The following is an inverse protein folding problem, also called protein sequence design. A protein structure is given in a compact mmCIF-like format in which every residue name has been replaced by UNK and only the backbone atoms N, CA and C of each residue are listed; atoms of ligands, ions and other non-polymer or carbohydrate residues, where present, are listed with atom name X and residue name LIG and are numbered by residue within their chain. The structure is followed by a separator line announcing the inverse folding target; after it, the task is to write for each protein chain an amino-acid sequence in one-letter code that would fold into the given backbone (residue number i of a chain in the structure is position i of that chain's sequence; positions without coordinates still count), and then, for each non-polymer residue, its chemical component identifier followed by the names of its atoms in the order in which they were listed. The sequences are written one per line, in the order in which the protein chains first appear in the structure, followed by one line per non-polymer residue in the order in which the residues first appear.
data_IF_417110749412
#
_entry.id   IF_417110749412
#
_cell.length_a   1.000
_cell.length_b   1.000
_cell.length_c   1.000
_cell.angle_alpha   90.00
_cell.angle_beta   90.00
_cell.angle_gamma   90.00
#
_symmetry.space_group_name_H-M   'P 1'
#
loop_
_entity.id
_entity.type
_entity.pdbx_description
1 polymer ?
#
# COMPACT_ATOMS: atom_id res chain seq x y z
N UNK A 1 -38.24 -1.22 4.52
CA UNK A 1 -38.12 -0.40 5.49
C UNK A 1 -36.96 0.20 6.29
N UNK A 2 -36.56 0.85 4.76
CA UNK A 2 -36.20 2.39 5.68
C UNK A 2 -37.06 3.49 5.05
N UNK A 3 -37.68 3.57 6.51
CA UNK A 3 -38.85 4.78 6.28
C UNK A 3 -38.17 5.92 7.23
N UNK A 4 -37.24 6.02 7.93
CA UNK A 4 -36.03 7.09 8.65
C UNK A 4 -35.45 7.40 8.11
N UNK A 5 -35.91 9.22 7.14
CA UNK A 5 -34.74 9.87 6.76
C UNK A 5 -33.23 9.71 7.43
N UNK A 6 -32.86 9.68 8.22
CA UNK A 6 -31.66 9.40 8.89
C UNK A 6 -30.74 7.90 8.27
N UNK A 7 -32.17 7.18 8.37
CA UNK A 7 -31.67 5.97 7.48
C UNK A 7 -31.33 5.97 6.06
N UNK A 8 -31.91 6.50 5.68
CA UNK A 8 -32.19 6.69 3.72
C UNK A 8 -30.59 7.55 3.69
N UNK A 9 -30.57 8.81 4.08
CA UNK A 9 -28.96 9.50 4.06
C UNK A 9 -28.05 8.90 4.40
N UNK A 10 -28.13 7.99 5.30
CA UNK A 10 -26.97 7.10 5.59
C UNK A 10 -26.54 6.05 4.37
N UNK A 11 -27.62 5.23 4.29
CA UNK A 11 -27.65 4.42 2.98
C UNK A 11 -27.13 5.24 1.68
N UNK A 12 -27.43 6.25 1.55
CA UNK A 12 -26.76 7.21 0.10
C UNK A 12 -25.73 7.39 0.18
N UNK A 13 -25.06 7.55 0.90
CA UNK A 13 -23.44 8.18 1.45
C UNK A 13 -22.56 6.74 1.55
N UNK A 14 -23.11 5.50 1.69
CA UNK A 14 -22.03 4.78 1.96
C UNK A 14 -21.56 4.13 0.78
N UNK A 15 -21.81 3.88 -0.08
CA UNK A 15 -21.22 3.49 -1.81
C UNK A 15 -19.94 4.05 -2.39
N UNK A 16 -20.19 5.88 -2.24
CA UNK A 16 -19.71 6.74 -2.43
C UNK A 16 -18.16 6.93 -2.12
N UNK A 17 -18.28 6.48 0.14
CA UNK A 17 -17.29 6.47 0.71
C UNK A 17 -16.32 4.90 0.72
N UNK A 18 -17.25 4.03 0.41
CA UNK A 18 -16.62 2.74 0.10
C UNK A 18 -15.94 2.31 -1.31
N UNK A 19 -16.19 3.27 -2.13
CA UNK A 19 -15.13 3.47 -3.39
C UNK A 19 -14.16 4.04 -3.21
N UNK A 20 -14.41 5.34 -2.42
CA UNK A 20 -13.02 5.69 -1.87
C UNK A 20 -12.39 5.61 -1.06
N UNK A 21 -12.59 4.33 -0.09
CA UNK A 21 -11.62 3.90 1.13
C UNK A 21 -11.48 2.80 0.08
N UNK A 22 -11.90 2.00 -1.04
CA UNK A 22 -11.10 0.69 -1.81
C UNK A 22 -10.24 1.82 -2.66
N UNK A 23 -10.63 2.85 -3.16
CA UNK A 23 -9.35 3.29 -4.24
C UNK A 23 -8.13 4.13 -3.10
N UNK A 24 -8.33 4.95 -2.15
CA UNK A 24 -7.04 4.95 -1.28
C UNK A 24 -6.62 3.35 -1.06
N UNK A 25 -6.79 2.26 -0.38
CA UNK A 25 -6.49 1.43 -0.12
C UNK A 25 -5.90 0.70 -1.35
N UNK A 26 -5.90 1.00 -2.27
CA UNK A 26 -5.20 0.68 -3.51
C UNK A 26 -4.07 1.39 -3.76
N UNK A 27 -4.11 3.17 -3.37
CA UNK A 27 -3.08 3.57 -3.70
C UNK A 27 -2.30 3.08 -2.97
N UNK A 28 -2.57 3.22 -1.13
CA UNK A 28 -1.87 2.67 -0.45
C UNK A 28 -1.08 1.70 -0.27
N UNK A 29 -1.60 0.72 -1.08
CA UNK A 29 -0.74 -0.65 -1.15
C UNK A 29 -0.07 -0.57 -2.32
N UNK A 30 0.08 0.12 -3.93
CA UNK A 30 0.81 0.29 -4.59
C UNK A 30 1.87 1.52 -4.21
N UNK A 31 1.67 2.60 -3.38
CA UNK A 31 2.81 2.50 -2.46
C UNK A 31 3.92 2.50 -1.83
N UNK A 32 3.02 1.94 -0.84
CA UNK A 32 3.57 0.46 0.40
C UNK A 32 4.60 -0.52 -0.63
N UNK A 33 3.93 -1.23 -1.35
CA UNK A 33 4.98 -2.03 -1.97
C UNK A 33 5.90 -1.48 -2.89
N UNK A 34 5.88 -0.48 -3.32
CA UNK A 34 7.08 -0.16 -4.48
C UNK A 34 8.11 0.54 -2.78
N UNK A 35 8.03 0.62 -1.90
CA UNK A 35 9.16 1.05 -0.74
C UNK A 35 9.23 0.18 0.16
N UNK A 36 8.88 -1.67 -0.39
CA UNK A 36 9.29 -2.76 0.26
C UNK A 36 10.12 -3.37 -0.43
N UNK A 37 9.44 -3.81 -1.67
CA UNK A 37 10.51 -4.18 -2.73
C UNK A 37 11.66 -3.53 -2.77
N UNK A 38 11.94 -2.74 -3.05
CA UNK A 38 13.29 -1.68 -2.86
C UNK A 38 14.35 -2.16 -1.84
N UNK A 39 13.47 -2.03 -0.61
CA UNK A 39 14.21 -2.06 0.56
C UNK A 39 14.96 -4.15 0.48
N UNK A 40 14.10 -5.00 0.39
CA UNK A 40 14.39 -6.50 0.30
C UNK A 40 15.25 -6.65 -1.23
N UNK A 41 15.15 -6.17 -2.41
CA UNK A 41 16.41 -6.11 -3.26
C UNK A 41 17.63 -5.48 -2.28
N UNK A 42 17.92 -4.55 -2.25
CA UNK A 42 19.11 -3.72 -1.43
C UNK A 42 19.45 -4.75 -0.67
N UNK A 43 18.62 -5.57 0.47
CA UNK A 43 18.95 -6.60 1.47
C UNK A 43 19.85 -7.74 1.07
N UNK A 44 19.11 -8.23 -0.32
CA UNK A 44 19.51 -9.52 -1.62
C UNK A 44 20.81 -8.91 -1.66
N UNK A 45 21.10 -7.71 -2.62
CA UNK A 45 22.31 -7.29 -3.01
C UNK A 45 23.61 -7.18 -2.18
N UNK A 46 23.06 -6.50 -0.65
CA UNK A 46 24.33 -6.44 0.30
C UNK A 46 24.82 -8.01 0.89
N UNK A 47 23.50 -8.85 0.87
CA UNK A 47 24.25 -10.36 1.13
C UNK A 47 24.76 -11.39 0.45
N UNK A 48 24.38 -10.90 -1.31
CA UNK A 48 25.19 -11.59 -2.57
C UNK A 48 26.61 -10.85 -2.65
N UNK A 49 26.61 -9.47 -2.10
CA UNK A 49 27.75 -9.20 -2.29
C UNK A 49 29.01 -9.62 -1.22
N UNK A 50 28.26 -9.52 0.00
CA UNK A 50 29.27 -10.37 1.10
C UNK A 50 29.72 -11.62 0.99
N UNK A 51 28.85 -12.03 0.50
CA UNK A 51 28.82 -13.62 0.00
C UNK A 51 30.40 -13.94 -0.84
N UNK A 52 30.03 -12.81 -2.21
CA UNK A 52 31.37 -12.51 -3.29
C UNK A 52 32.51 -11.95 -2.86
N UNK A 53 32.72 -11.44 -1.42
CA UNK A 53 33.65 -10.79 -1.04
C UNK A 53 33.99 -9.20 -1.74
N UNK A 54 32.49 -9.28 -2.13
CA UNK A 54 32.91 -7.61 -2.79
C UNK A 54 32.71 -6.81 -2.15
N UNK A 55 33.56 -5.49 -2.09
CA UNK A 55 33.45 -3.84 -1.36
C UNK A 55 32.12 -3.39 -1.30
N UNK A 56 31.71 -2.62 -0.34
CA UNK A 56 30.59 -1.85 -0.54
C UNK A 56 30.47 -0.97 -1.63
N UNK A 57 29.47 -0.38 -2.40
CA UNK A 57 29.56 0.39 -3.34
C UNK A 57 30.07 1.66 -2.67
N UNK A 58 30.62 2.44 -3.45
CA UNK A 58 30.83 4.06 -2.97
C UNK A 58 29.66 4.87 -3.45
N UNK A 59 29.22 5.23 -2.43
CA UNK A 59 27.82 5.95 -2.74
C UNK A 59 27.95 7.05 -3.74
#
# INVERSE_FOLDING_TARGET
MIENFWGNALFSVVPTIFLGLLFWGLLRSILRADRTERKVYARMEAEERERLGLDKPAT
#
